data_IF_769984989289
#
_entry.id   IF_769984989289
#
_cell.length_a   1.000
_cell.length_b   1.000
_cell.length_c   1.000
_cell.angle_alpha   90.00
_cell.angle_beta   90.00
_cell.angle_gamma   90.00
#
_symmetry.space_group_name_H-M   'P 1'
#
loop_
_entity.id
_entity.type
_entity.pdbx_description
1 polymer ?
#
# COMPACT_ATOMS: atom_id res chain seq x y z
N UNK A 1 -13.81 25.83 22.34
CA UNK A 1 -13.70 24.37 21.19
C UNK A 1 -13.14 23.76 22.15
N UNK A 2 -14.07 22.54 21.70
CA UNK A 2 -14.30 21.19 22.13
C UNK A 2 -13.09 20.34 21.44
N UNK A 3 -12.33 20.44 22.31
CA UNK A 3 -10.67 19.44 22.02
C UNK A 3 -11.16 18.30 21.91
N UNK A 4 -11.54 18.00 20.35
CA UNK A 4 -11.73 16.09 20.10
C UNK A 4 -10.10 15.45 20.75
N UNK A 5 -10.80 14.62 21.94
CA UNK A 5 -9.65 13.82 22.30
C UNK A 5 -9.51 12.73 21.56
N UNK A 6 -8.74 12.46 21.39
CA UNK A 6 -8.50 11.63 20.27
C UNK A 6 -8.77 9.91 19.89
N UNK A 7 -8.96 9.14 19.11
CA UNK A 7 -9.48 7.63 19.28
C UNK A 7 -7.97 6.92 20.13
N UNK A 8 -8.89 6.13 21.71
CA UNK A 8 -7.64 5.47 22.10
C UNK A 8 -8.11 4.27 22.06
N UNK A 9 -6.99 3.57 21.80
CA UNK A 9 -6.80 2.11 21.90
C UNK A 9 -7.34 1.41 23.08
N UNK A 10 -8.94 0.20 22.50
CA UNK A 10 -9.46 -0.56 24.05
C UNK A 10 -8.65 -1.51 24.59
N UNK A 11 -7.29 -1.81 23.58
CA UNK A 11 -6.34 -2.97 24.40
C UNK A 11 -5.53 -2.52 25.69
N UNK A 12 -5.01 -1.18 24.96
CA UNK A 12 -3.93 -0.98 26.00
C UNK A 12 -3.92 0.58 26.04
N UNK A 13 -5.05 1.61 25.68
CA UNK A 13 -5.11 2.64 26.36
C UNK A 13 -4.66 4.04 25.44
N UNK A 14 -3.47 3.61 24.83
CA UNK A 14 -2.35 4.18 23.86
C UNK A 14 -3.46 5.17 22.67
N UNK A 15 -3.25 6.58 22.14
CA UNK A 15 -3.63 7.02 21.29
C UNK A 15 -3.54 6.29 20.09
N UNK A 16 -4.62 6.06 19.06
CA UNK A 16 -4.89 5.35 17.79
C UNK A 16 -4.35 6.32 16.79
N UNK A 17 -2.85 6.79 16.41
CA UNK A 17 -2.14 7.42 15.13
C UNK A 17 -3.28 7.16 14.29
N UNK A 18 -4.29 7.99 13.78
CA UNK A 18 -4.97 7.98 12.39
C UNK A 18 -4.50 7.34 11.40
N UNK A 19 -5.26 6.46 10.87
CA UNK A 19 -5.31 5.98 9.17
C UNK A 19 -4.23 5.43 8.88
N UNK A 20 -3.26 4.30 9.62
CA UNK A 20 -2.92 3.42 8.73
C UNK A 20 -3.30 2.64 7.59
N UNK A 21 -3.85 3.28 6.46
CA UNK A 21 -4.99 2.81 5.62
C UNK A 21 -4.46 1.61 4.47
N UNK A 22 -4.78 0.20 5.45
CA UNK A 22 -4.47 -0.77 5.30
C UNK A 22 -5.39 -1.36 4.06
N UNK A 23 -5.14 -1.80 2.85
CA UNK A 23 -6.19 -2.58 1.84
C UNK A 23 -5.23 -3.72 1.60
N UNK A 24 -6.72 -4.58 1.27
CA UNK A 24 -6.12 -5.82 1.33
C UNK A 24 -5.90 -6.26 -0.59
N UNK A 25 -5.06 -6.86 -1.06
CA UNK A 25 -4.89 -7.18 -2.52
C UNK A 25 -4.78 -8.65 -2.56
N UNK A 26 -4.76 -9.49 -3.40
CA UNK A 26 -4.47 -11.11 -4.37
C UNK A 26 -2.83 -10.58 -4.59
N UNK A 27 -2.18 -11.43 -3.57
CA UNK A 27 -1.03 -11.89 -3.72
C UNK A 27 -0.87 -13.25 -3.86
N UNK A 28 -0.52 -14.03 -5.09
CA UNK A 28 -0.69 -15.32 -5.70
C UNK A 28 -1.75 -16.43 -4.79
N UNK A 29 -2.89 -15.69 -4.77
CA UNK A 29 -3.96 -16.66 -4.56
C UNK A 29 -4.18 -16.10 -2.90
N UNK A 30 -3.72 -15.35 -2.43
CA UNK A 30 -3.84 -15.03 -0.74
C UNK A 30 -4.46 -13.90 -0.92
N UNK A 31 -4.85 -13.32 0.31
CA UNK A 31 -4.80 -12.22 0.55
C UNK A 31 -4.25 -11.14 1.71
N UNK A 32 -3.27 -10.48 1.20
CA UNK A 32 -2.30 -9.43 1.62
C UNK A 32 -2.59 -8.04 1.71
N UNK A 33 -2.38 -7.80 3.03
CA UNK A 33 -2.59 -6.11 3.48
C UNK A 33 -1.37 -5.42 3.09
N UNK A 34 -1.56 -4.30 2.34
CA UNK A 34 -1.09 -3.68 1.76
C UNK A 34 -0.88 -1.90 2.84
N UNK A 35 -0.16 -1.43 3.51
CA UNK A 35 -0.45 -0.46 4.10
C UNK A 35 0.42 0.94 2.74
N UNK A 36 -0.51 1.67 3.04
CA UNK A 36 -0.46 2.93 2.26
C UNK A 36 -0.22 2.97 0.40
N UNK A 37 -1.67 1.44 -0.04
CA UNK A 37 -1.40 1.17 -1.16
C UNK A 37 -1.98 2.45 -2.17
N UNK A 38 -3.04 2.74 -1.85
CA UNK A 38 -3.76 4.09 -2.69
C UNK A 38 -2.55 5.14 -2.66
N UNK A 39 -1.94 5.63 -1.55
CA UNK A 39 -1.28 6.95 -1.53
C UNK A 39 0.26 6.17 -2.66
N UNK A 40 0.45 4.80 -2.73
CA UNK A 40 1.76 4.50 -3.59
C UNK A 40 1.36 4.39 -4.65
N UNK A 41 0.05 3.97 -5.18
CA UNK A 41 -0.33 3.86 -6.74
C UNK A 41 -0.95 5.45 -6.89
N UNK A 42 -0.96 6.08 -6.19
CA UNK A 42 -1.00 7.69 -6.95
C UNK A 42 -0.12 8.45 -7.15
N UNK A 43 1.03 7.95 -6.01
CA UNK A 43 2.50 8.75 -6.26
C UNK A 43 2.73 8.25 -7.76
N UNK A 44 2.44 7.12 -7.92
CA UNK A 44 3.02 6.45 -9.38
C UNK A 44 2.29 6.86 -10.80
N UNK A 45 1.08 6.94 -10.40
CA UNK A 45 0.79 8.14 -11.29
C UNK A 45 0.42 9.19 -11.95
N UNK A 46 1.01 10.10 -10.37
CA UNK A 46 1.52 11.36 -10.80
C UNK A 46 3.11 11.45 -11.79
N UNK A 47 3.69 10.71 -12.13
CA UNK A 47 4.70 10.40 -13.06
C UNK A 47 4.64 10.47 -14.23
N UNK A 48 3.48 9.78 -14.73
CA UNK A 48 2.93 9.87 -15.93
C UNK A 48 2.88 8.46 -16.95
N UNK A 49 2.65 8.62 -18.26
CA UNK A 49 3.38 6.96 -19.08
C UNK A 49 4.47 6.34 -18.49
N UNK A 50 4.37 5.23 -18.56
CA UNK A 50 5.48 4.27 -18.28
C UNK A 50 5.20 2.76 -18.84
N UNK A 51 6.01 2.27 -19.26
CA UNK A 51 5.79 0.78 -19.89
C UNK A 51 5.70 -0.28 -18.19
N UNK A 52 5.05 -1.45 -18.43
CA UNK A 52 4.37 -2.29 -17.28
C UNK A 52 5.72 -2.26 -16.54
N UNK A 53 6.81 -2.56 -17.02
CA UNK A 53 8.05 -2.90 -16.14
C UNK A 53 8.33 -1.82 -15.08
N UNK A 54 8.94 -0.19 -16.13
CA UNK A 54 9.19 0.63 -14.92
C UNK A 54 7.76 0.87 -14.45
N UNK A 55 6.70 0.85 -14.48
CA UNK A 55 5.56 0.78 -13.11
C UNK A 55 6.06 -0.09 -12.13
N UNK A 56 6.09 -1.38 -12.65
CA UNK A 56 5.79 -2.55 -11.21
C UNK A 56 7.43 -1.98 -10.60
N UNK A 57 8.94 -2.12 -11.13
CA UNK A 57 10.09 -1.36 -10.31
C UNK A 57 9.28 -0.06 -9.46
N UNK A 58 8.71 0.99 -10.29
CA UNK A 58 8.46 1.96 -9.26
C UNK A 58 7.19 2.03 -8.11
N UNK A 59 6.27 0.71 -8.18
CA UNK A 59 5.60 0.33 -7.74
C UNK A 59 6.28 -0.46 -6.74
N UNK A 60 7.22 -1.38 -6.62
CA UNK A 60 7.74 -2.11 -5.78
C UNK A 60 8.78 -1.39 -5.11
N UNK A 61 9.22 -0.47 -5.65
CA UNK A 61 10.08 0.52 -4.82
C UNK A 61 9.53 1.14 -3.18
N UNK A 62 8.16 1.88 -3.75
CA UNK A 62 7.50 2.34 -2.76
C UNK A 62 7.25 1.52 -1.77
N UNK A 63 6.70 0.21 -2.64
CA UNK A 63 5.85 -0.59 -1.44
C UNK A 63 6.79 -1.49 -0.40
N UNK A 64 8.03 -1.09 -0.85
CA UNK A 64 9.31 -1.77 0.33
C UNK A 64 9.29 -0.74 1.39
N UNK A 65 9.04 0.78 1.19
CA UNK A 65 9.51 1.21 2.28
C UNK A 65 8.67 1.46 3.30
N UNK A 66 6.88 0.64 2.69
CA UNK A 66 6.19 0.70 4.04
C UNK A 66 5.68 -0.57 4.87
N UNK A 67 6.16 -1.30 3.51
CA UNK A 67 6.06 -3.11 3.46
C UNK A 67 7.06 -4.05 3.55
N UNK A 68 7.00 -4.96 4.85
CA UNK A 68 7.77 -6.48 4.08
C UNK A 68 7.39 -7.10 2.55
N UNK A 69 8.29 -7.01 1.79
CA UNK A 69 8.08 -7.68 0.61
C UNK A 69 9.07 -9.20 0.61
N UNK A 70 8.69 -10.36 0.52
CA UNK A 70 9.86 -11.19 0.78
C UNK A 70 10.24 -11.33 -0.52
N UNK A 71 11.88 -11.33 -0.63
CA UNK A 71 12.69 -11.14 -1.73
C UNK A 71 12.11 -12.50 -2.67
N UNK A 72 11.58 -13.65 -2.49
CA UNK A 72 11.17 -14.90 -3.10
C UNK A 72 9.73 -14.86 -3.36
N UNK A 73 9.31 -13.57 -3.32
CA UNK A 73 8.19 -13.66 -4.12
C UNK A 73 7.72 -11.80 -4.43
N UNK A 74 8.78 -11.50 -5.18
CA UNK A 74 9.05 -9.72 -5.91
C UNK A 74 8.13 -9.80 -6.88
N UNK A 75 8.50 -10.87 -8.11
CA UNK A 75 7.24 -10.89 -9.00
C UNK A 75 5.78 -11.03 -8.55
N UNK A 76 4.94 -11.83 -7.74
CA UNK A 76 4.10 -12.10 -7.18
C UNK A 76 3.71 -10.73 -6.79
N UNK A 77 4.69 -10.20 -6.13
CA UNK A 77 3.71 -9.07 -5.76
C UNK A 77 3.89 -7.60 -6.29
N UNK A 78 4.37 -7.84 -7.61
CA UNK A 78 5.05 -6.15 -8.59
C UNK A 78 3.90 -6.49 -9.89
N UNK A 79 3.21 -7.91 -10.07
CA UNK A 79 1.92 -8.36 -10.49
C UNK A 79 0.83 -7.97 -10.19
N UNK A 80 0.59 -8.24 -8.50
CA UNK A 80 -0.71 -7.84 -7.73
C UNK A 80 -0.97 -6.31 -7.62
N UNK A 81 0.53 -5.59 -6.99
CA UNK A 81 0.66 -3.90 -7.40
C UNK A 81 -0.05 -3.35 -8.63
N UNK A 82 1.06 -4.28 -9.97
CA UNK A 82 0.57 -3.22 -10.93
C UNK A 82 -1.16 -4.17 -11.47
N UNK A 83 -1.28 -4.72 -11.27
CA UNK A 83 -2.99 -5.07 -11.32
C UNK A 83 -3.92 -3.90 -10.60
N UNK A 84 -3.71 -3.43 -9.34
CA UNK A 84 -4.27 -2.44 -8.92
C UNK A 84 -4.12 -0.77 -9.09
N UNK A 85 -3.12 -0.53 -10.05
CA UNK A 85 -2.56 0.76 -10.43
C UNK A 85 -3.23 0.76 -11.54
N UNK A 86 -3.83 -0.44 -12.32
CA UNK A 86 -4.53 -0.01 -13.46
C UNK A 86 -6.03 -0.48 -13.35
N UNK A 87 -6.36 -0.88 -12.25
CA UNK A 87 -7.94 -0.97 -11.81
C UNK A 87 -8.04 0.82 -11.03
N UNK A 88 -7.28 1.53 -10.74
CA UNK A 88 -7.43 2.52 -10.32
C UNK A 88 -6.92 3.78 -11.08
N UNK A 89 -6.24 3.42 -12.57
CA UNK A 89 -5.48 4.38 -13.59
C UNK A 89 -6.58 4.74 -14.83
#
# INVERSE_FOLDING_TARGET
MAEKDGDYCTICGGVVSGDREIRQIMVDGKPVGISRLDFIIDEVLKIGEMSEQDAKEELMKRACQFNYIPTKKKESYADALFSEYLNKA
#
